data_IF_405140780921
#
_entry.id   IF_405140780921
#
_cell.length_a   1.000
_cell.length_b   1.000
_cell.length_c   1.000
_cell.angle_alpha   90.00
_cell.angle_beta   90.00
_cell.angle_gamma   90.00
#
_symmetry.space_group_name_H-M   'P 1'
#
loop_
_entity.id
_entity.type
_entity.pdbx_description
1 polymer ?
#
# COMPACT_ATOMS: atom_id res chain seq x y z
N UNK A 1 -23.72 -14.86 -3.66
CA UNK A 1 -22.82 -15.58 -2.88
C UNK A 1 -22.22 -15.21 -1.82
N UNK A 2 -21.85 -16.22 -0.80
CA UNK A 2 -20.78 -15.73 0.16
C UNK A 2 -19.62 -15.59 0.12
N UNK A 3 -18.81 -14.42 0.08
CA UNK A 3 -16.86 -14.56 -0.20
C UNK A 3 -16.82 -15.98 -0.23
N UNK A 4 -17.10 -15.99 1.02
CA UNK A 4 -16.38 -17.48 2.20
C UNK A 4 -16.06 -18.70 1.01
N UNK A 5 -17.11 -18.95 0.13
CA UNK A 5 -17.61 -19.58 -0.46
C UNK A 5 -16.83 -19.76 -1.88
N UNK A 6 -16.72 -18.45 -2.53
CA UNK A 6 -15.35 -18.19 -3.72
C UNK A 6 -14.46 -18.61 -3.49
N UNK A 7 -13.66 -17.94 -2.09
CA UNK A 7 -12.40 -17.96 -1.73
C UNK A 7 -12.33 -19.78 -2.06
N UNK A 8 -12.99 -20.79 -1.06
CA UNK A 8 -12.80 -22.01 -0.82
C UNK A 8 -12.89 -22.72 -2.36
N UNK A 9 -13.55 -21.96 -2.93
CA UNK A 9 -13.31 -22.58 -4.63
C UNK A 9 -11.91 -22.02 -5.42
N UNK A 10 -11.10 -21.17 -5.13
CA UNK A 10 -10.29 -20.28 -5.48
C UNK A 10 -8.83 -21.83 -4.89
N UNK A 11 -8.91 -21.79 -3.51
CA UNK A 11 -8.34 -22.40 -2.81
C UNK A 11 -8.56 -23.92 -3.40
N UNK A 12 -9.75 -24.68 -3.59
CA UNK A 12 -9.50 -26.13 -4.15
C UNK A 12 -9.41 -25.96 -5.82
N UNK A 13 -8.94 -24.89 -6.16
CA UNK A 13 -8.91 -24.91 -7.84
C UNK A 13 -7.09 -24.80 -7.51
N UNK A 14 -5.82 -24.92 -6.27
CA UNK A 14 -4.68 -24.52 -6.19
C UNK A 14 -4.36 -23.02 -6.66
N UNK A 15 -5.05 -21.89 -6.84
CA UNK A 15 -4.43 -20.69 -7.13
C UNK A 15 -4.41 -20.04 -5.85
N UNK A 16 -2.59 -19.94 -5.55
CA UNK A 16 -1.80 -19.79 -4.29
C UNK A 16 -1.37 -18.47 -4.64
N UNK A 17 -1.35 -17.66 -5.56
CA UNK A 17 -0.81 -16.49 -5.98
C UNK A 17 -1.63 -15.38 -4.92
N UNK A 18 -0.89 -14.22 -4.63
CA UNK A 18 -1.48 -13.25 -3.67
C UNK A 18 -2.83 -12.51 -4.50
N UNK A 19 -3.79 -12.42 -3.13
CA UNK A 19 -4.53 -11.58 -3.69
C UNK A 19 -5.12 -11.03 -2.20
N UNK A 20 -6.34 -9.97 -2.19
CA UNK A 20 -6.60 -9.35 -1.67
C UNK A 20 -8.25 -10.42 -1.55
N UNK A 21 -8.37 -10.27 -0.17
CA UNK A 21 -9.62 -11.42 0.63
C UNK A 21 -10.69 -10.27 1.11
N UNK A 22 -11.64 -10.45 1.33
CA UNK A 22 -13.20 -9.59 2.60
C UNK A 22 -12.15 -9.34 3.31
N UNK A 23 -11.52 -10.07 4.29
CA UNK A 23 -10.81 -9.99 5.82
C UNK A 23 -10.08 -8.56 5.47
N UNK A 24 -8.90 -9.19 4.35
CA UNK A 24 -8.10 -7.95 4.72
C UNK A 24 -8.42 -6.21 3.80
N UNK A 25 -9.74 -6.61 3.37
CA UNK A 25 -10.35 -5.10 3.25
C UNK A 25 -10.92 -4.84 4.89
N UNK A 26 -11.88 -5.50 5.66
CA UNK A 26 -12.32 -4.97 6.65
C UNK A 26 -11.21 -4.90 7.64
N UNK A 27 -9.86 -5.57 7.58
CA UNK A 27 -8.61 -4.76 8.29
C UNK A 27 -8.42 -3.47 7.67
N UNK A 28 -8.12 -3.05 6.97
CA UNK A 28 -8.03 -1.68 6.24
C UNK A 28 -8.94 -0.72 6.40
N UNK A 29 -9.81 -0.99 6.90
CA UNK A 29 -10.45 0.03 7.24
C UNK A 29 -10.00 0.39 8.73
N UNK A 30 -9.91 2.06 8.63
CA UNK A 30 -9.15 2.72 10.39
C UNK A 30 -11.12 2.94 11.31
N UNK A 31 -11.33 3.74 9.98
CA UNK A 31 -12.70 3.87 10.71
C UNK A 31 -13.32 4.48 9.76
N UNK A 32 -14.89 4.57 10.22
CA UNK A 32 -16.09 4.67 9.58
C UNK A 32 -17.19 6.17 10.07
N UNK A 33 -17.54 6.74 9.07
CA UNK A 33 -18.28 7.86 9.76
C UNK A 33 -19.58 7.85 8.81
N UNK A 34 -20.88 8.34 9.24
CA UNK A 34 -21.98 7.87 8.60
C UNK A 34 -22.78 9.68 9.01
N UNK A 35 -23.44 10.09 7.89
CA UNK A 35 -24.01 11.01 7.38
C UNK A 35 -24.89 11.47 6.64
N UNK A 36 -25.72 12.05 6.90
CA UNK A 36 -26.83 12.26 5.58
C UNK A 36 -26.19 13.63 4.75
N UNK A 37 -26.42 14.10 3.82
CA UNK A 37 -26.21 15.24 2.95
C UNK A 37 -26.83 16.46 3.75
N UNK A 38 -28.31 16.05 4.17
CA UNK A 38 -28.66 17.94 4.97
C UNK A 38 -27.80 17.70 6.59
N UNK A 39 -27.65 16.68 7.24
CA UNK A 39 -26.77 16.85 7.73
C UNK A 39 -25.12 17.48 7.76
N UNK A 40 -24.61 17.43 6.60
CA UNK A 40 -23.57 18.08 5.99
C UNK A 40 -23.98 19.24 5.55
N UNK A 41 -24.61 19.70 5.13
CA UNK A 41 -25.34 21.62 4.78
C UNK A 41 -25.67 21.75 6.09
N UNK A 42 -26.22 21.52 6.88
CA UNK A 42 -26.42 21.88 8.31
C UNK A 42 -25.19 22.14 9.13
N UNK A 43 -23.86 21.44 9.43
CA UNK A 43 -22.89 21.98 9.74
C UNK A 43 -22.01 22.46 9.06
N UNK A 44 -22.35 23.12 7.29
CA UNK A 44 -21.75 23.78 6.67
C UNK A 44 -22.16 25.04 7.28
N UNK A 45 -23.23 25.40 7.39
CA UNK A 45 -24.43 26.62 7.53
C UNK A 45 -23.71 27.01 8.83
N UNK A 46 -23.54 26.05 9.83
CA UNK A 46 -23.53 26.13 11.35
C UNK A 46 -21.99 27.20 11.54
N UNK A 47 -20.96 26.36 10.76
CA UNK A 47 -19.54 27.18 10.73
C UNK A 47 -19.69 28.65 9.58
N UNK A 48 -20.28 28.39 9.27
CA UNK A 48 -20.14 29.84 8.18
C UNK A 48 -21.15 30.83 8.48
N UNK A 49 -22.45 30.60 8.84
CA UNK A 49 -23.36 31.55 9.37
C UNK A 49 -23.47 32.08 10.88
N UNK A 50 -23.05 31.49 11.58
CA UNK A 50 -23.23 31.52 13.03
C UNK A 50 -24.61 30.80 13.35
N UNK A 51 -25.56 30.68 12.14
CA UNK A 51 -26.98 30.28 12.42
C UNK A 51 -26.73 28.50 12.75
N UNK A 52 -26.92 27.68 14.17
CA UNK A 52 -27.12 26.70 14.49
C UNK A 52 -28.56 25.87 15.14
N UNK A 53 -28.48 24.34 14.83
CA UNK A 53 -29.25 23.95 15.40
C UNK A 53 -30.50 23.60 14.86
N UNK A 54 -31.97 23.81 14.98
CA UNK A 54 -33.04 23.24 14.22
C UNK A 54 -32.95 24.57 13.05
N UNK A 55 -33.18 26.10 12.95
CA UNK A 55 -33.14 27.09 12.19
C UNK A 55 -32.52 26.51 11.27
N UNK A 56 -31.25 26.71 11.01
CA UNK A 56 -29.99 25.56 10.05
C UNK A 56 -31.41 24.37 9.16
N UNK A 57 -31.08 23.49 9.93
CA UNK A 57 -31.93 22.14 9.95
C UNK A 57 -33.56 22.47 8.71
N UNK A 58 -34.13 23.63 9.24
CA UNK A 58 -35.34 23.52 8.18
C UNK A 58 -35.19 24.65 6.92
N UNK A 59 -34.16 24.87 6.84
CA UNK A 59 -33.64 25.16 5.48
C UNK A 59 -33.59 24.41 4.65
N UNK A 60 -32.47 22.97 4.79
CA UNK A 60 -32.26 21.83 4.15
C UNK A 60 -33.87 21.63 3.43
N UNK A 61 -33.17 21.12 2.14
CA UNK A 61 -34.13 20.37 1.06
C UNK A 61 -34.28 19.17 1.63
N UNK A 62 -35.62 18.79 1.30
CA UNK A 62 -36.16 17.32 2.28
C UNK A 62 -34.84 16.26 1.55
N UNK A 63 -34.86 16.15 0.03
CA UNK A 63 -34.03 15.16 -0.57
C UNK A 63 -32.65 14.99 0.04
N UNK A 64 -31.98 16.32 0.44
CA UNK A 64 -30.47 15.86 0.99
C UNK A 64 -30.80 14.97 2.55
N UNK A 65 -31.26 14.95 3.48
CA UNK A 65 -32.12 14.09 4.30
C UNK A 65 -32.12 13.11 4.09
N UNK A 66 -32.20 12.38 2.59
CA UNK A 66 -32.98 11.20 2.46
C UNK A 66 -31.48 10.16 1.43
N UNK A 67 -30.58 11.43 1.72
CA UNK A 67 -28.84 10.62 1.15
C UNK A 67 -28.14 10.61 1.79
N UNK A 68 -27.83 8.98 2.49
CA UNK A 68 -26.61 8.77 3.15
C UNK A 68 -25.59 8.71 2.77
N UNK A 69 -24.38 9.28 3.30
CA UNK A 69 -23.42 9.02 3.27
C UNK A 69 -22.40 7.48 3.94
N UNK A 70 -21.29 7.23 3.46
CA UNK A 70 -20.45 6.62 4.47
C UNK A 70 -19.06 6.87 4.15
N UNK A 71 -18.24 7.64 4.84
CA UNK A 71 -17.39 7.87 4.54
C UNK A 71 -16.04 6.99 5.81
N UNK A 72 -15.53 6.09 4.70
CA UNK A 72 -14.36 5.17 5.71
C UNK A 72 -12.82 5.58 5.26
N UNK A 73 -12.14 5.77 6.34
CA UNK A 73 -10.79 6.23 5.85
C UNK A 73 -10.22 4.83 6.62
N UNK A 74 -8.44 4.67 5.44
CA UNK A 74 -8.50 3.33 5.37
C UNK A 74 -7.07 3.63 6.52
N UNK A 75 -6.27 2.65 6.42
CA UNK A 75 -5.03 2.23 7.40
C UNK A 75 -4.14 3.37 6.71
N UNK A 76 -3.90 3.71 5.61
CA UNK A 76 -2.89 4.94 5.05
C UNK A 76 -3.40 6.05 5.19
N UNK A 77 -4.43 6.61 5.33
CA UNK A 77 -4.70 7.72 5.37
C UNK A 77 -6.08 8.47 4.30
N UNK A 78 -5.99 7.37 3.00
CA UNK A 78 -7.02 7.58 2.17
C UNK A 78 -8.36 7.39 2.59
N UNK A 79 -9.22 8.00 1.83
CA UNK A 79 -10.58 8.14 2.28
C UNK A 79 -11.40 7.79 0.95
N UNK A 80 -11.88 6.71 1.79
CA UNK A 80 -13.23 6.03 0.28
C UNK A 80 -14.89 6.39 0.73
N UNK A 81 -15.28 7.23 -0.11
CA UNK A 81 -16.82 7.38 -0.16
C UNK A 81 -18.23 6.26 -0.48
N UNK A 82 -18.80 6.06 -0.11
CA UNK A 82 -20.25 5.38 -0.56
C UNK A 82 -21.56 6.29 -0.22
N UNK A 83 -22.49 5.91 -1.04
CA UNK A 83 -23.71 6.70 -0.71
C UNK A 83 -24.74 6.18 -0.96
N UNK A 84 -25.73 6.16 -0.69
CA UNK A 84 -27.00 5.37 -0.22
C UNK A 84 -28.25 6.69 -0.70
N UNK A 85 -28.65 6.72 -1.88
CA UNK A 85 -30.08 8.20 -1.99
C UNK A 85 -31.31 7.09 -2.17
N UNK A 86 -32.07 7.01 -0.82
CA UNK A 86 -33.64 6.61 -0.63
C UNK A 86 -34.22 7.54 -1.84
N UNK A 87 -35.32 6.88 -2.57
CA UNK A 87 -36.30 7.50 -3.84
C UNK A 87 -37.24 8.15 -3.02
N UNK A 88 -37.72 7.77 -1.83
CA UNK A 88 -38.83 8.18 -1.18
C UNK A 88 -38.93 8.78 -0.04
N UNK A 89 -38.87 9.64 0.69
CA UNK A 89 -39.20 9.66 1.94
C UNK A 89 -39.73 8.97 2.80
N UNK A 90 -40.94 7.96 2.89
CA UNK A 90 -42.38 7.25 3.39
C UNK A 90 -41.26 6.08 3.55
N UNK A 91 -40.30 5.50 2.51
CA UNK A 91 -39.42 4.42 2.37
C UNK A 91 -37.68 4.46 3.07
N UNK A 92 -37.90 5.54 3.15
CA UNK A 92 -36.48 5.88 4.38
C UNK A 92 -35.98 5.13 5.41
N UNK A 93 -35.33 4.70 5.77
CA UNK A 93 -34.81 3.56 6.89
C UNK A 93 -32.90 3.85 6.96
N UNK A 94 -32.85 4.75 8.01
CA UNK A 94 -31.10 5.17 8.01
C UNK A 94 -30.20 3.99 8.49
N UNK A 95 -30.70 2.53 8.59
CA UNK A 95 -29.93 1.68 9.25
C UNK A 95 -29.31 1.09 7.45
N UNK A 96 -30.54 0.50 6.85
CA UNK A 96 -30.59 0.28 5.55
C UNK A 96 -29.49 0.96 4.42
N UNK A 97 -29.84 2.67 4.47
CA UNK A 97 -28.80 3.53 3.95
C UNK A 97 -27.77 3.67 4.27
N UNK A 98 -27.29 2.91 5.76
CA UNK A 98 -26.32 3.26 6.47
C UNK A 98 -25.18 2.16 5.80
N UNK A 99 -26.09 0.75 5.57
CA UNK A 99 -25.49 -0.34 5.15
C UNK A 99 -25.21 -0.35 3.80
N UNK A 100 -26.01 -0.27 2.34
CA UNK A 100 -25.91 -0.06 1.48
C UNK A 100 -24.85 1.42 1.31
N UNK A 101 -24.65 2.08 1.78
CA UNK A 101 -23.73 3.23 1.88
C UNK A 101 -22.15 2.79 1.90
N UNK A 102 -22.57 1.83 3.37
CA UNK A 102 -20.93 1.13 3.89
C UNK A 102 -20.62 0.09 2.56
N UNK A 103 -21.52 -0.14 2.02
CA UNK A 103 -21.43 -1.70 1.11
C UNK A 103 -20.90 -1.04 -0.33
N UNK A 104 -21.05 0.23 -0.58
CA UNK A 104 -21.04 1.03 -1.88
C UNK A 104 -19.12 1.05 -1.92
N UNK A 105 -18.95 1.67 -0.69
CA UNK A 105 -17.64 2.26 -0.26
C UNK A 105 -16.72 1.41 -0.46
N UNK A 106 -17.15 -0.21 0.03
CA UNK A 106 -16.33 -1.17 0.15
C UNK A 106 -16.22 -1.95 -1.13
N UNK A 107 -16.78 -2.10 -1.81
CA UNK A 107 -16.67 -1.90 -3.49
C UNK A 107 -16.32 -1.11 -4.14
N UNK A 108 -15.74 0.07 -3.66
CA UNK A 108 -14.46 0.68 -4.39
C UNK A 108 -13.06 0.67 -3.83
N UNK A 109 -12.94 -0.07 -2.62
CA UNK A 109 -11.86 -0.28 -1.79
C UNK A 109 -11.12 -1.42 -2.77
N UNK A 110 -11.96 -2.37 -3.15
CA UNK A 110 -11.18 -3.65 -3.65
C UNK A 110 -10.32 -3.63 -4.92
N UNK A 111 -10.81 -2.46 -5.52
CA UNK A 111 -10.27 -2.14 -7.27
C UNK A 111 -8.65 -1.76 -6.60
N UNK A 112 -8.51 -0.40 -5.40
CA UNK A 112 -7.60 0.45 -4.94
C UNK A 112 -6.71 -1.11 -3.92
N UNK A 113 -7.23 -1.45 -3.52
CA UNK A 113 -6.22 -2.45 -2.74
C UNK A 113 -5.68 -3.63 -3.95
N UNK A 114 -6.33 -3.80 -4.65
CA UNK A 114 -6.06 -5.13 -6.54
C UNK A 114 -4.83 -4.23 -6.39
N UNK A 115 -4.71 -2.69 -7.44
CA UNK A 115 -3.69 -2.22 -7.86
C UNK A 115 -2.55 -1.67 -6.81
N UNK A 116 -2.60 -1.23 -5.31
CA UNK A 116 -1.34 -1.79 -4.45
C UNK A 116 -0.89 -2.97 -4.21
N UNK A 117 -1.41 -4.18 -4.24
CA UNK A 117 -1.37 -5.15 -4.11
C UNK A 117 0.21 -5.60 -5.87
N UNK A 118 -0.72 -5.23 -6.93
CA UNK A 118 -0.03 -5.47 -8.22
C UNK A 118 1.45 -4.69 -7.57
N UNK A 119 1.02 -2.99 -7.47
CA UNK A 119 2.32 -2.71 -7.07
C UNK A 119 3.67 -2.89 -6.59
N UNK A 120 3.07 -3.60 -5.18
CA UNK A 120 3.74 -4.38 -4.14
C UNK A 120 4.57 -5.50 -4.79
N UNK A 121 3.88 -6.17 -5.08
CA UNK A 121 4.41 -7.39 -6.13
C UNK A 121 5.59 -7.75 -7.28
N UNK A 122 5.28 -5.99 -8.25
CA UNK A 122 6.17 -5.62 -9.00
C UNK A 122 7.35 -4.67 -8.43
N UNK A 123 7.28 -3.89 -7.19
CA UNK A 123 8.49 -3.14 -6.29
C UNK A 123 9.39 -4.94 -6.42
N UNK A 124 8.85 -6.01 -5.19
CA UNK A 124 9.04 -7.00 -4.95
C UNK A 124 10.28 -7.76 -6.04
N UNK A 125 9.32 -7.79 -6.98
CA UNK A 125 10.10 -8.71 -8.21
C UNK A 125 11.28 -7.98 -9.10
N UNK A 126 11.57 -6.89 -8.75
CA UNK A 126 12.42 -5.67 -9.11
C UNK A 126 13.61 -5.80 -7.96
N UNK A 127 13.21 -5.88 -6.80
CA UNK A 127 14.23 -5.99 -5.83
C UNK A 127 14.73 -7.47 -5.96
N UNK A 128 14.38 -8.19 -6.18
CA UNK A 128 14.72 -9.62 -6.27
C UNK A 128 15.46 -10.25 -7.20
N UNK A 129 15.49 -8.95 -8.48
CA UNK A 129 16.37 -8.64 -9.52
C UNK A 129 17.52 -8.29 -9.21
N UNK A 130 17.70 -7.42 -8.90
CA UNK A 130 18.70 -6.76 -8.55
C UNK A 130 19.50 -7.11 -7.60
N UNK A 131 19.11 -7.85 -6.58
CA UNK A 131 19.81 -8.67 -5.67
C UNK A 131 20.38 -10.08 -6.29
N UNK A 132 19.76 -11.19 -6.94
CA UNK A 132 20.70 -11.62 -8.22
C UNK A 132 21.38 -11.75 -8.72
N UNK A 133 21.71 -10.33 -9.49
CA UNK A 133 22.30 -9.52 -9.98
C UNK A 133 23.32 -9.49 -9.12
N UNK A 134 23.35 -8.84 -8.26
CA UNK A 134 24.63 -8.39 -7.34
C UNK A 134 25.10 -9.66 -6.45
N UNK A 135 24.34 -10.93 -6.09
CA UNK A 135 25.26 -12.22 -6.11
C UNK A 135 25.60 -12.94 -6.77
N UNK A 136 25.32 -12.57 -8.32
CA UNK A 136 25.89 -13.07 -9.69
C UNK A 136 27.25 -12.46 -9.80
N UNK A 137 27.07 -11.10 -9.53
CA UNK A 137 28.25 -10.39 -9.60
C UNK A 137 29.65 -10.65 -8.95
N UNK A 138 29.25 -10.80 -7.21
CA UNK A 138 30.04 -11.43 -6.28
C UNK A 138 30.27 -13.07 -6.96
N UNK A 139 29.93 -13.52 -7.08
CA UNK A 139 29.49 -14.76 -7.85
C UNK A 139 30.97 -15.09 -8.63
N UNK A 140 31.01 -14.15 -9.46
CA UNK A 140 31.99 -14.04 -10.73
C UNK A 140 33.14 -13.41 -10.43
N UNK A 141 33.36 -13.31 -9.11
CA UNK A 141 34.42 -12.06 -8.52
C UNK A 141 34.75 -10.64 -9.11
N UNK A 142 33.59 -10.01 -9.24
CA UNK A 142 33.30 -8.56 -9.62
C UNK A 142 32.89 -7.86 -8.04
N UNK A 143 33.31 -6.87 -7.69
CA UNK A 143 32.94 -6.50 -6.70
C UNK A 143 31.85 -5.59 -6.96
N UNK A 144 30.51 -5.28 -6.73
CA UNK A 144 29.49 -4.64 -6.66
C UNK A 144 29.75 -3.01 -6.69
N UNK A 145 30.34 -2.84 -5.84
CA UNK A 145 30.48 -1.37 -5.18
C UNK A 145 31.51 -0.40 -5.98
N UNK A 146 32.16 -0.78 -7.15
CA UNK A 146 33.05 -0.52 -8.42
C UNK A 146 32.17 -0.16 -9.87
N UNK A 147 31.32 0.26 -9.50
CA UNK A 147 30.16 0.70 -11.05
C UNK A 147 30.81 1.79 -11.49
N UNK A 148 31.40 2.79 -10.73
CA UNK A 148 31.61 4.28 -10.82
C UNK A 148 33.06 4.71 -11.37
N UNK A 149 33.77 3.65 -11.15
CA UNK A 149 35.33 3.86 -11.83
C UNK A 149 36.06 3.61 -12.80
N UNK A 150 35.08 3.07 -13.85
CA UNK A 150 35.98 2.27 -14.82
C UNK A 150 34.72 2.34 -16.10
N UNK A 151 34.16 3.29 -16.43
CA UNK A 151 33.48 3.98 -17.73
C UNK A 151 34.66 4.45 -18.52
N UNK A 152 34.83 3.72 -19.63
CA UNK A 152 35.56 3.91 -20.97
C UNK A 152 36.85 2.96 -20.63
N UNK A 153 37.24 1.97 -19.89
CA UNK A 153 37.80 1.28 -20.09
C UNK A 153 37.93 0.18 -21.08
N UNK A 154 39.19 0.48 -21.99
CA UNK A 154 39.06 -0.68 -23.11
C UNK A 154 38.76 -2.27 -22.71
N UNK A 155 38.76 -3.36 -23.59
CA UNK A 155 38.73 -5.11 -23.15
C UNK A 155 40.30 -5.01 -22.68
N UNK A 156 41.23 -4.82 -23.14
CA UNK A 156 42.73 -4.65 -22.83
C UNK A 156 42.53 -4.41 -21.43
N UNK A 157 42.36 -3.20 -21.13
CA UNK A 157 42.72 -2.88 -19.53
C UNK A 157 42.20 -3.80 -18.64
N UNK A 158 40.70 -4.08 -18.80
CA UNK A 158 40.06 -5.44 -18.15
C UNK A 158 40.53 -6.53 -17.93
N UNK A 159 41.81 -6.83 -19.07
CA UNK A 159 42.51 -8.41 -19.23
C UNK A 159 43.52 -8.12 -18.26
N UNK A 160 44.05 -6.89 -18.54
CA UNK A 160 45.47 -6.44 -17.48
C UNK A 160 44.76 -6.48 -16.16
N UNK A 161 43.72 -5.39 -16.12
CA UNK A 161 43.57 -6.07 -14.45
C UNK A 161 43.42 -7.18 -13.76
N UNK A 162 42.44 -8.21 -14.71
CA UNK A 162 42.77 -9.20 -14.17
C UNK A 162 43.49 -10.47 -14.09
N UNK A 163 44.84 -9.87 -14.70
CA UNK A 163 46.03 -10.98 -14.60
C UNK A 163 46.74 -10.08 -13.47
N UNK A 164 46.63 -8.47 -13.31
CA UNK A 164 46.97 -8.00 -11.81
C UNK A 164 46.74 -8.65 -10.53
N UNK A 165 45.12 -8.97 -10.75
CA UNK A 165 44.61 -9.21 -9.60
C UNK A 165 44.88 -10.67 -9.28
N UNK A 166 45.51 -11.58 -9.97
CA UNK A 166 45.58 -13.05 -10.08
C UNK A 166 47.43 -13.22 -9.80
N UNK A 167 48.31 -12.07 -9.22
CA UNK A 167 49.47 -12.21 -9.19
C UNK A 167 49.61 -12.12 -7.50
N UNK A 168 50.55 -13.69 -7.20
CA UNK A 168 50.04 -14.02 -5.87
C UNK A 168 50.89 -12.55 -5.30
N UNK A 169 50.13 -12.71 -3.78
CA UNK A 169 51.05 -11.66 -3.20
C UNK A 169 52.35 -11.47 -2.55
N UNK A 170 53.28 -10.83 -2.77
CA UNK A 170 54.51 -11.05 -2.27
C UNK A 170 54.53 -10.82 -0.67
N UNK A 171 54.06 -10.79 0.10
CA UNK A 171 53.51 -10.62 1.42
C UNK A 171 53.39 -11.15 2.70
N UNK A 172 53.63 -13.09 1.52
CA UNK A 172 53.22 -13.77 2.81
C UNK A 172 55.00 -14.04 2.86
N UNK A 173 55.69 -13.42 4.08
CA UNK A 173 56.98 -13.84 4.38
C UNK A 173 57.57 -12.78 5.75
N UNK A 174 56.60 -12.02 6.80
CA UNK A 174 57.03 -11.23 7.59
C UNK A 174 56.65 -12.06 8.62
N UNK A 175 56.84 -12.33 10.16
CA UNK A 175 56.48 -12.65 10.86
C UNK A 175 55.73 -11.30 11.76
N UNK A 176 54.45 -11.59 12.53
CA UNK A 176 53.92 -10.77 12.85
C UNK A 176 54.32 -10.12 14.54
N UNK A 177 54.33 -8.85 14.77
CA UNK A 177 55.08 -8.36 15.95
C UNK A 177 54.31 -9.15 17.33
N UNK A 178 54.42 -9.67 18.27
CA UNK A 178 53.40 -10.35 19.01
C UNK A 178 52.94 -9.13 19.98
N UNK A 179 51.67 -9.33 19.91
CA UNK A 179 50.67 -8.05 20.96
C UNK A 179 50.82 -7.73 22.15
N UNK A 180 50.74 -6.37 22.64
CA UNK A 180 50.58 -6.15 23.34
C UNK A 180 49.05 -5.84 24.02
N UNK A 181 48.06 -6.47 24.63
CA UNK A 181 46.89 -5.94 25.11
C UNK A 181 47.07 -5.23 26.25
N UNK A 182 46.68 -3.78 26.54
CA UNK A 182 46.85 -3.29 27.89
C UNK A 182 45.33 -3.33 27.87
N UNK A 183 45.45 -3.88 29.44
CA UNK A 183 44.42 -4.29 31.05
C UNK A 183 44.16 -3.16 31.48
N UNK A 184 43.07 -2.40 31.21
CA UNK A 184 42.49 -1.00 32.12
C UNK A 184 41.30 -0.64 31.68
#
# INVERSE_FOLDING_TARGET
MNDQAIERQIQAKGKTAPRITPADIEANIASEHYFTAGQGEAGAIAMTSGVSGMRAYSEIPESLHLLTFCVLVLRNGFTVTGESACASPENFDAEIGRNIARQNAVQKIWPLMGYQLRDHLRRRAEFDASEKVGGQLVANGLNPLYKGQFEGETAEQAEDRRRAARRPNPAHGAPNPPGHYPVG
#
